data_IF_625310007497
#
_entry.id   IF_625310007497
#
_cell.length_a   1.000
_cell.length_b   1.000
_cell.length_c   1.000
_cell.angle_alpha   90.00
_cell.angle_beta   90.00
_cell.angle_gamma   90.00
#
_symmetry.space_group_name_H-M   'P 1'
#
loop_
_entity.id
_entity.type
_entity.pdbx_description
1 polymer ?
#
# COMPACT_ATOMS: atom_id res chain seq x y z
N UNK A 1 -5.40 2.86 -8.46
CA UNK A 1 -5.53 3.44 -7.15
C UNK A 1 -5.46 4.95 -7.09
N UNK A 2 -6.13 5.46 -6.08
CA UNK A 2 -6.02 6.90 -5.47
C UNK A 2 -5.23 7.33 -5.02
N UNK A 3 -4.32 7.76 -5.46
CA UNK A 3 -2.91 8.57 -4.93
C UNK A 3 -2.96 9.62 -4.47
N UNK A 4 -4.31 10.56 -4.89
CA UNK A 4 -4.39 11.95 -5.01
C UNK A 4 -4.91 12.32 -3.90
N UNK A 5 -5.56 10.84 -3.43
CA UNK A 5 -6.26 11.41 -1.71
C UNK A 5 -5.16 12.57 -0.85
N UNK A 6 -4.17 11.65 -0.79
CA UNK A 6 -2.54 12.22 0.40
C UNK A 6 -2.20 13.81 -0.22
N UNK A 7 -2.58 13.76 -1.42
CA UNK A 7 -2.55 15.29 -1.82
C UNK A 7 -3.19 16.21 -2.04
N UNK A 8 -3.96 16.29 -1.19
CA UNK A 8 -5.59 16.79 -0.89
C UNK A 8 -7.13 16.87 -2.14
N UNK A 9 -6.33 16.19 -2.49
CA UNK A 9 -7.21 15.85 -3.84
C UNK A 9 -8.31 14.38 -3.51
N UNK A 10 -9.82 14.77 -3.29
CA UNK A 10 -10.61 13.40 -3.56
C UNK A 10 -10.82 13.06 -4.74
N UNK A 11 -10.12 11.71 -4.97
CA UNK A 11 -10.15 10.87 -6.39
C UNK A 11 -11.02 9.57 -5.80
N UNK A 12 -11.59 9.20 -7.36
CA UNK A 12 -12.32 7.93 -6.89
C UNK A 12 -11.94 6.59 -8.42
N UNK A 13 -11.98 5.76 -7.94
CA UNK A 13 -12.08 4.69 -9.11
C UNK A 13 -12.96 4.42 -9.76
N UNK A 14 -13.21 4.91 -11.43
CA UNK A 14 -14.78 5.17 -11.73
C UNK A 14 -14.73 4.00 -12.88
N UNK A 15 -15.86 3.27 -13.40
CA UNK A 15 -16.20 2.94 -14.97
C UNK A 15 -15.92 3.57 -16.00
N UNK A 16 -16.42 3.21 -17.02
CA UNK A 16 -16.46 3.40 -18.38
C UNK A 16 -17.27 4.67 -18.44
N UNK A 17 -18.66 4.76 -18.00
CA UNK A 17 -19.41 5.86 -18.52
C UNK A 17 -19.17 6.79 -17.83
N UNK A 18 -18.72 6.86 -16.32
CA UNK A 18 -17.96 8.01 -15.62
C UNK A 18 -17.59 8.97 -15.88
N UNK A 19 -16.02 7.94 -16.87
CA UNK A 19 -15.16 8.49 -17.46
C UNK A 19 -15.62 9.63 -18.68
N UNK A 20 -16.37 8.93 -18.96
CA UNK A 20 -17.08 9.47 -20.60
C UNK A 20 -17.96 10.66 -19.91
N UNK A 21 -18.89 10.53 -19.08
CA UNK A 21 -19.20 12.24 -18.50
C UNK A 21 -17.96 13.10 -17.97
N UNK A 22 -17.08 13.03 -17.49
CA UNK A 22 -15.40 13.62 -17.25
C UNK A 22 -15.37 14.50 -18.95
N UNK A 23 -15.31 13.46 -19.57
CA UNK A 23 -14.64 13.60 -20.65
C UNK A 23 -15.05 14.45 -21.73
N UNK A 24 -16.65 14.62 -21.56
CA UNK A 24 -17.77 15.25 -22.22
C UNK A 24 -17.66 16.86 -20.94
N UNK A 25 -17.75 16.79 -20.04
CA UNK A 25 -17.38 18.22 -19.08
C UNK A 25 -19.53 18.17 -18.54
N UNK A 26 -19.77 16.60 -18.44
CA UNK A 26 -20.94 16.80 -17.88
C UNK A 26 -20.57 16.28 -15.91
N UNK A 27 -21.59 16.52 -15.48
CA UNK A 27 -21.72 16.51 -14.30
C UNK A 27 -21.78 15.30 -13.31
N UNK A 28 -21.30 14.96 -12.38
CA UNK A 28 -21.06 13.44 -11.86
C UNK A 28 -21.40 14.24 -10.59
N UNK A 29 -22.73 13.22 -10.36
CA UNK A 29 -23.73 13.52 -9.16
C UNK A 29 -23.63 11.59 -8.55
N UNK A 30 -23.39 12.34 -6.71
CA UNK A 30 -23.00 11.02 -5.84
C UNK A 30 -23.64 11.43 -4.74
N UNK A 31 -24.18 10.12 -4.35
CA UNK A 31 -24.50 10.27 -2.59
C UNK A 31 -23.81 10.94 -1.74
N UNK A 32 -24.20 12.17 -0.47
CA UNK A 32 -23.44 12.55 0.55
C UNK A 32 -22.76 11.16 0.54
N UNK A 33 -21.49 11.24 0.81
CA UNK A 33 -20.76 10.02 1.97
C UNK A 33 -20.81 10.62 3.24
N UNK A 34 -20.99 9.30 4.27
CA UNK A 34 -20.41 9.51 5.42
C UNK A 34 -18.97 9.58 5.43
N UNK A 35 -18.40 10.83 6.60
CA UNK A 35 -16.48 10.38 6.44
C UNK A 35 -16.45 10.19 7.88
N UNK A 36 -14.92 9.17 7.65
CA UNK A 36 -14.31 8.57 8.88
C UNK A 36 -13.05 9.26 8.91
N UNK A 37 -13.39 9.72 10.17
CA UNK A 37 -12.06 10.74 10.31
C UNK A 37 -10.90 9.16 10.95
N UNK A 38 -9.77 8.90 10.11
CA UNK A 38 -8.46 8.62 10.30
C UNK A 38 -7.80 9.74 10.76
N UNK A 39 -6.98 8.90 12.94
CA UNK A 39 -6.63 10.51 13.71
C UNK A 39 -5.29 9.73 13.62
N UNK A 40 -4.36 10.15 12.92
CA UNK A 40 -3.03 9.91 12.89
C UNK A 40 -1.99 10.22 14.60
N UNK A 41 -1.32 9.88 15.26
CA UNK A 41 -0.57 10.12 16.23
C UNK A 41 0.62 9.70 16.20
N UNK A 42 1.71 10.26 16.61
CA UNK A 42 2.91 9.60 16.72
C UNK A 42 3.48 9.77 15.01
N UNK A 43 4.74 8.63 15.06
CA UNK A 43 5.64 8.71 14.17
C UNK A 43 6.10 6.97 13.58
N UNK A 44 6.18 6.66 12.42
CA UNK A 44 6.43 5.05 12.47
C UNK A 44 8.18 5.06 13.08
N UNK A 45 8.23 3.62 13.95
CA UNK A 45 9.30 3.42 14.13
C UNK A 45 10.00 2.50 13.22
N UNK A 46 11.30 2.79 13.07
CA UNK A 46 12.37 2.01 12.04
C UNK A 46 11.95 0.65 11.64
N UNK A 47 12.06 0.64 10.56
CA UNK A 47 11.58 -0.92 9.72
C UNK A 47 9.97 -0.60 9.43
N UNK A 48 9.19 0.02 9.75
CA UNK A 48 7.78 0.02 9.37
C UNK A 48 7.66 1.21 8.65
N UNK A 49 7.09 0.71 7.23
CA UNK A 49 6.85 1.34 6.03
C UNK A 49 5.57 1.74 6.00
N UNK A 50 4.82 2.36 4.98
CA UNK A 50 3.49 3.07 4.59
C UNK A 50 2.19 1.68 4.40
N UNK A 51 2.92 0.66 3.70
CA UNK A 51 2.10 -0.67 4.02
C UNK A 51 1.91 -1.58 5.31
N UNK A 52 2.82 -1.19 5.95
CA UNK A 52 2.92 -1.64 7.97
C UNK A 52 1.12 -0.89 8.29
N UNK A 53 1.05 0.37 7.91
CA UNK A 53 0.59 1.34 8.43
C UNK A 53 -0.81 1.00 7.58
N UNK A 54 -1.17 1.02 6.29
CA UNK A 54 -2.31 0.50 5.53
C UNK A 54 -2.58 -0.95 5.89
N UNK A 55 -2.27 -1.90 6.60
CA UNK A 55 -2.40 -3.02 6.71
C UNK A 55 -3.25 -2.93 7.51
N UNK A 56 -2.40 -2.20 9.06
CA UNK A 56 -3.13 -2.51 9.88
C UNK A 56 -4.60 -1.61 10.06
N UNK A 57 -4.58 -0.57 9.44
CA UNK A 57 -5.92 0.14 9.32
C UNK A 57 -6.90 -0.78 8.33
N UNK A 58 -6.69 -1.85 7.33
CA UNK A 58 -7.48 -2.32 6.70
C UNK A 58 -7.98 -3.75 7.56
N UNK A 59 -6.69 -4.43 8.06
CA UNK A 59 -7.54 -5.44 9.13
C UNK A 59 -7.80 -5.02 10.39
N UNK A 60 -8.38 -3.50 10.75
CA UNK A 60 -9.47 -2.92 11.43
C UNK A 60 -10.45 -2.44 11.59
N UNK A 61 -10.81 -2.40 9.91
CA UNK A 61 -11.72 -1.73 9.50
C UNK A 61 -12.76 -2.59 8.70
N UNK A 62 -12.11 -3.60 8.02
CA UNK A 62 -12.72 -4.66 6.71
C UNK A 62 -13.91 -5.52 7.41
N UNK A 63 -13.27 -5.90 7.75
CA UNK A 63 -14.37 -6.99 8.53
C UNK A 63 -16.20 -6.54 8.64
N UNK A 64 -15.89 -5.32 9.34
CA UNK A 64 -16.67 -4.79 9.87
C UNK A 64 -17.67 -3.92 9.05
N UNK A 65 -16.62 -3.89 7.77
CA UNK A 65 -17.68 -2.79 6.92
C UNK A 65 -17.68 -1.37 7.40
N UNK A 66 -16.29 -0.85 8.02
CA UNK A 66 -16.92 0.40 9.21
C UNK A 66 -16.56 1.52 8.12
N UNK A 67 -15.58 1.54 6.73
CA UNK A 67 -15.76 2.55 5.92
C UNK A 67 -15.85 2.73 4.57
N UNK A 68 -17.06 1.38 4.53
CA UNK A 68 -17.61 0.80 3.28
C UNK A 68 -18.32 2.05 2.98
N UNK A 69 -18.27 2.45 1.78
CA UNK A 69 -18.88 3.65 0.97
C UNK A 69 -18.54 4.83 1.38
N UNK A 70 -17.57 5.17 2.27
CA UNK A 70 -17.33 6.47 3.12
C UNK A 70 -16.36 7.34 2.69
N UNK A 71 -15.94 8.11 3.06
CA UNK A 71 -14.62 8.88 2.91
C UNK A 71 -13.97 8.56 4.30
N UNK A 72 -12.59 8.37 3.75
CA UNK A 72 -11.71 8.05 5.20
C UNK A 72 -10.61 9.83 5.01
N UNK A 73 -11.01 10.63 5.73
CA UNK A 73 -10.22 11.92 6.10
C UNK A 73 -8.94 11.47 7.32
N UNK A 74 -8.42 11.42 6.47
CA UNK A 74 -6.45 11.53 7.07
C UNK A 74 -6.51 12.80 7.77
N UNK A 75 -6.06 12.84 9.18
CA UNK A 75 -5.83 13.95 10.20
C UNK A 75 -5.25 13.92 11.20
N UNK A 76 -4.95 14.82 12.03
CA UNK A 76 -4.25 14.46 13.33
C UNK A 76 -2.60 14.87 13.51
N UNK A 77 -1.58 15.08 14.41
CA UNK A 77 -0.32 15.21 14.33
C UNK A 77 0.65 14.42 13.78
N UNK A 78 0.52 13.02 14.22
CA UNK A 78 0.92 12.08 12.87
C UNK A 78 1.45 12.03 11.46
N UNK A 79 0.53 12.87 10.91
CA UNK A 79 0.64 13.18 9.30
C UNK A 79 1.96 14.40 9.55
N UNK A 80 2.42 15.25 10.10
CA UNK A 80 3.69 16.28 10.19
C UNK A 80 4.83 15.32 10.02
N UNK A 81 4.87 13.37 10.29
CA UNK A 81 5.87 12.99 11.04
C UNK A 81 6.01 11.93 9.24
N UNK A 82 5.33 12.31 8.33
CA UNK A 82 5.18 11.08 7.11
C UNK A 82 5.59 12.24 6.56
N UNK A 83 5.85 11.30 5.14
CA UNK A 83 6.80 12.32 3.67
C UNK A 83 5.58 12.14 3.00
N UNK A 84 5.51 13.01 1.61
CA UNK A 84 4.61 12.74 0.85
C UNK A 84 4.38 11.79 0.43
N UNK A 85 5.53 11.01 -0.18
CA UNK A 85 5.30 9.55 -0.73
C UNK A 85 4.69 8.36 0.47
N UNK A 86 4.92 8.76 1.84
CA UNK A 86 4.63 7.73 2.49
C UNK A 86 3.06 7.87 2.88
N UNK A 87 3.15 9.04 2.38
CA UNK A 87 1.25 8.54 2.47
C UNK A 87 0.73 8.55 1.39
N UNK A 88 1.16 8.75 0.23
CA UNK A 88 0.49 7.92 -1.23
C UNK A 88 0.42 6.46 -0.64
N UNK A 89 1.72 6.09 -0.34
CA UNK A 89 1.69 4.55 -0.14
C UNK A 89 0.83 3.88 1.01
N UNK A 90 0.21 4.49 1.78
CA UNK A 90 -0.81 4.64 3.06
C UNK A 90 -1.95 4.82 1.97
N UNK A 91 -2.11 6.03 1.56
CA UNK A 91 -3.46 6.27 0.54
C UNK A 91 -4.00 5.01 -0.61
N UNK A 92 -3.03 4.67 -1.44
CA UNK A 92 -3.43 3.82 -2.07
C UNK A 92 -3.89 2.65 -1.05
N UNK A 93 -3.36 2.02 -0.66
CA UNK A 93 -3.96 0.83 -0.26
C UNK A 93 -4.96 0.91 0.62
N UNK A 94 -6.02 1.92 0.37
CA UNK A 94 -7.34 2.37 1.37
C UNK A 94 -8.73 1.82 0.39
N UNK A 95 -8.07 1.75 -0.85
CA UNK A 95 -9.44 0.86 -2.03
C UNK A 95 -9.50 -0.56 -1.27
N UNK A 96 -8.45 -1.24 -0.66
CA UNK A 96 -8.82 -2.20 -0.03
C UNK A 96 -10.10 -2.68 1.15
N UNK A 97 -10.12 -1.65 1.39
CA UNK A 97 -11.13 -1.01 2.63
C UNK A 97 -12.54 -0.74 1.99
N UNK A 98 -12.66 -0.69 1.04
CA UNK A 98 -13.96 -0.73 0.53
C UNK A 98 -14.80 0.58 0.39
N UNK A 99 -13.36 1.61 0.88
CA UNK A 99 -14.30 2.81 1.41
C UNK A 99 -14.44 4.12 -0.36
N UNK A 100 -15.38 4.91 -0.30
CA UNK A 100 -15.64 5.63 -1.25
C UNK A 100 -14.10 6.06 -1.68
N UNK A 101 -13.65 6.94 -1.51
CA UNK A 101 -12.27 7.56 -1.32
C UNK A 101 -11.47 7.49 -0.14
N UNK A 102 -10.77 8.35 0.25
CA UNK A 102 -9.57 9.05 1.00
C UNK A 102 -9.06 10.25 0.86
N UNK A 103 -8.89 11.00 1.45
CA UNK A 103 -8.10 12.31 2.04
C UNK A 103 -7.49 12.89 2.62
N UNK A 104 -6.64 13.41 2.50
CA UNK A 104 -5.84 14.10 3.86
C UNK A 104 -5.58 15.33 3.76
N UNK A 105 -5.28 15.94 5.01
CA UNK A 105 -4.59 17.07 5.15
C UNK A 105 -3.79 17.74 4.62
N UNK A 106 -3.35 18.48 4.00
CA UNK A 106 -1.99 19.46 3.49
C UNK A 106 -1.34 20.17 4.24
N UNK A 107 -0.16 19.95 4.22
CA UNK A 107 1.13 20.90 4.97
C UNK A 107 2.14 20.77 4.21
N UNK A 108 3.22 21.70 4.41
CA UNK A 108 4.97 21.78 3.86
C UNK A 108 5.17 21.19 3.36
N UNK A 109 5.24 19.78 3.03
CA UNK A 109 5.84 18.80 2.71
C UNK A 109 4.60 18.16 1.71
N UNK A 110 3.37 18.33 1.44
CA UNK A 110 2.84 18.23 0.33
C UNK A 110 3.16 19.63 -0.87
N UNK A 111 3.31 20.54 -0.15
CA UNK A 111 3.68 21.54 -0.88
C UNK A 111 5.01 21.39 -1.83
N UNK A 112 6.36 20.70 -0.66
CA UNK A 112 7.33 20.36 -1.27
C UNK A 112 7.06 19.84 -2.57
N UNK A 113 6.82 17.91 -2.33
CA UNK A 113 6.25 17.28 -3.57
C UNK A 113 5.54 18.39 -4.54
N UNK A 114 4.79 19.18 -4.29
CA UNK A 114 4.41 19.85 -5.49
C UNK A 114 5.25 19.97 -6.28
N UNK A 115 6.12 21.29 -6.07
CA UNK A 115 7.46 21.86 -6.22
C UNK A 115 8.82 21.67 -6.75
N UNK A 116 9.33 19.77 -6.11
CA UNK A 116 10.19 19.08 -6.87
C UNK A 116 9.44 18.23 -8.17
N UNK A 117 8.02 18.76 -8.49
CA UNK A 117 6.99 18.42 -9.87
C UNK A 117 7.55 19.26 -10.87
N UNK A 118 7.48 20.12 -10.13
CA UNK A 118 7.26 21.73 -11.02
C UNK A 118 5.91 21.93 -11.30
N UNK A 119 5.07 21.92 -10.15
CA UNK A 119 3.76 21.95 -10.01
C UNK A 119 3.24 23.06 -8.93
N UNK A 120 4.04 23.72 -8.80
CA UNK A 120 4.16 24.34 -6.83
C UNK A 120 2.15 25.26 -6.95
N UNK A 121 2.13 25.34 -8.33
CA UNK A 121 0.91 26.60 -8.33
C UNK A 121 -0.43 25.88 -8.52
N UNK A 122 -0.57 24.38 -8.29
CA UNK A 122 -1.51 23.36 -8.11
C UNK A 122 -1.48 23.00 -6.86
N UNK A 123 -0.60 23.69 -5.86
CA UNK A 123 -0.44 23.27 -4.00
C UNK A 123 -1.67 24.19 -3.61
N UNK A 124 -2.68 23.63 -2.75
CA UNK A 124 -3.67 23.80 -2.01
C UNK A 124 -3.98 23.18 -0.76
N UNK A 125 -4.03 24.57 0.17
CA UNK A 125 -3.97 24.05 2.10
C UNK A 125 -5.55 23.53 1.76
N UNK A 126 -5.30 22.15 2.56
CA UNK A 126 -6.81 21.83 2.83
C UNK A 126 -6.59 21.13 4.49
N UNK A 127 -7.38 22.17 4.77
CA UNK A 127 -7.33 21.50 6.49
C UNK A 127 -8.82 21.83 7.11
N UNK A 128 -9.15 20.46 8.00
CA UNK A 128 -10.23 20.96 8.96
C UNK A 128 -10.52 22.01 9.61
N UNK A 129 -11.69 22.47 9.63
CA UNK A 129 -12.14 23.55 10.51
C UNK A 129 -11.84 23.29 11.94
N UNK A 130 -11.74 24.58 12.76
CA UNK A 130 -12.22 24.35 14.58
C UNK A 130 -12.44 23.47 14.61
N UNK A 131 -13.48 22.92 14.34
CA UNK A 131 -14.47 22.16 15.01
C UNK A 131 -14.75 20.79 13.45
N UNK A 132 -14.62 19.81 13.15
CA UNK A 132 -14.60 18.69 12.05
C UNK A 132 -16.16 18.20 12.76
N UNK A 133 -16.93 17.52 12.33
CA UNK A 133 -17.62 16.79 12.62
C UNK A 133 -17.54 15.43 11.70
N UNK A 134 -17.01 13.98 12.02
CA UNK A 134 -17.24 12.78 11.81
C UNK A 134 -18.02 11.99 12.18
N UNK A 135 -18.42 11.01 11.28
CA UNK A 135 -19.71 9.74 11.51
C UNK A 135 -18.81 8.82 12.40
N UNK A 136 -17.63 8.94 12.29
CA UNK A 136 -16.86 7.87 13.20
C UNK A 136 -15.51 8.34 13.20
N UNK A 137 -14.88 8.13 14.32
CA UNK A 137 -12.77 7.91 13.81
C UNK A 137 -12.45 6.87 14.11
N UNK A 138 -11.12 6.60 13.57
CA UNK A 138 -10.47 5.21 13.51
C UNK A 138 -8.70 5.91 14.43
N UNK A 139 -8.45 5.56 15.57
CA UNK A 139 -7.31 6.32 15.51
C UNK A 139 -6.25 5.63 15.62
N UNK A 140 -5.35 5.50 14.98
CA UNK A 140 -4.39 4.91 14.36
C UNK A 140 -3.25 5.65 15.40
N UNK A 141 -2.23 4.61 16.01
CA UNK A 141 -1.02 4.88 17.29
C UNK A 141 0.12 4.77 16.09
N UNK A 142 1.14 5.27 15.47
CA UNK A 142 2.33 5.11 14.54
C UNK A 142 3.23 4.59 15.24
N UNK A 143 3.13 4.59 15.95
CA UNK A 143 4.78 4.57 17.41
C UNK A 143 4.38 2.88 17.86
N UNK A 144 2.96 2.25 17.62
CA UNK A 144 2.93 1.02 18.29
C UNK A 144 2.65 0.46 16.99
N UNK A 145 2.45 0.54 15.82
CA UNK A 145 2.69 -0.01 14.39
C UNK A 145 3.98 -0.92 14.06
N UNK A 146 4.05 -2.12 14.15
CA UNK A 146 5.04 -3.15 13.73
C UNK A 146 5.10 -3.62 12.73
N UNK A 147 5.85 -4.22 12.08
CA UNK A 147 6.34 -4.92 10.70
C UNK A 147 5.40 -5.79 10.12
N UNK A 148 4.26 -5.68 9.20
CA UNK A 148 3.02 -6.33 9.10
C UNK A 148 3.28 -7.15 7.43
N UNK A 149 2.53 -8.08 7.85
CA UNK A 149 2.22 -8.81 6.54
C UNK A 149 0.40 -9.38 6.32
N UNK A 150 0.40 -9.54 5.38
CA UNK A 150 -1.05 -9.70 4.25
C UNK A 150 -1.00 -11.46 4.21
N UNK A 151 -1.89 -11.86 4.91
CA UNK A 151 -1.94 -13.53 4.33
C UNK A 151 -3.08 -13.60 3.14
N UNK A 152 -2.94 -14.83 2.24
CA UNK A 152 -4.35 -14.52 1.03
C UNK A 152 -5.24 -15.14 1.82
N UNK A 153 -6.59 -14.26 1.54
CA UNK A 153 -7.06 -13.95 -0.04
C UNK A 153 -7.22 -11.84 -0.03
N UNK A 154 -6.92 -12.23 0.89
CA UNK A 154 -7.37 -10.40 0.96
C UNK A 154 -6.80 -9.47 2.00
N UNK A 155 -6.22 -8.37 1.70
CA UNK A 155 -5.41 -7.55 2.56
C UNK A 155 -5.44 -7.37 4.22
N UNK A 156 -6.88 -7.55 4.67
CA UNK A 156 -7.34 -8.02 6.10
C UNK A 156 -6.55 -8.79 6.58
N UNK A 157 -6.70 -9.90 5.84
CA UNK A 157 -6.09 -10.89 7.05
C UNK A 157 -4.54 -10.84 6.91
N UNK A 158 -4.60 -10.06 7.61
CA UNK A 158 -3.26 -8.94 8.37
C UNK A 158 -2.78 -9.24 9.52
N UNK A 159 -1.63 -9.52 10.14
CA UNK A 159 -0.74 -9.73 11.54
C UNK A 159 0.72 -9.27 11.03
N UNK A 160 1.12 -9.08 12.62
CA UNK A 160 2.85 -8.64 12.13
C UNK A 160 3.47 -9.89 12.20
N UNK A 161 4.48 -9.40 11.34
CA UNK A 161 5.53 -11.06 10.48
C UNK A 161 6.02 -11.69 12.27
N UNK A 162 6.25 -10.63 13.57
CA UNK A 162 6.31 -11.32 14.77
C UNK A 162 4.98 -12.57 15.17
N UNK A 163 4.09 -11.88 14.79
CA UNK A 163 2.92 -12.97 14.91
C UNK A 163 2.92 -14.21 14.47
N UNK A 164 3.33 -13.93 12.75
CA UNK A 164 3.06 -15.18 12.14
C UNK A 164 4.57 -15.81 12.21
N UNK A 165 5.77 -15.40 12.54
CA UNK A 165 6.46 -15.80 12.97
C UNK A 165 6.45 -17.36 14.36
N UNK A 166 5.78 -16.53 15.72
CA UNK A 166 5.47 -17.16 16.73
C UNK A 166 4.60 -18.40 16.25
N UNK A 167 3.02 -18.23 15.94
CA UNK A 167 2.01 -19.21 15.30
C UNK A 167 2.67 -19.75 13.97
N UNK A 168 3.31 -20.09 13.49
CA UNK A 168 3.19 -20.06 11.64
C UNK A 168 2.50 -21.21 11.37
N UNK A 169 1.69 -22.41 12.01
CA UNK A 169 1.62 -23.40 11.80
C UNK A 169 -0.27 -23.32 12.12
N UNK A 170 -0.37 -22.60 12.95
CA UNK A 170 -2.21 -22.19 13.01
C UNK A 170 -2.84 -21.35 12.23
N UNK A 171 -1.42 -20.18 11.93
CA UNK A 171 -2.06 -19.49 10.56
C UNK A 171 -2.14 -19.70 9.16
N UNK A 172 -1.22 -20.70 8.50
CA UNK A 172 -1.22 -21.26 7.82
C UNK A 172 -2.27 -22.17 7.66
N UNK A 173 -2.23 -23.05 8.00
CA UNK A 173 -3.92 -23.86 8.60
C UNK A 173 -4.91 -23.28 8.30
N UNK A 174 -5.18 -22.34 9.06
CA UNK A 174 -6.50 -21.15 8.81
C UNK A 174 -6.38 -21.04 7.25
N UNK A 175 -5.27 -19.97 6.88
CA UNK A 175 -5.43 -19.57 5.27
C UNK A 175 -5.91 -21.04 4.50
N UNK A 176 -5.28 -21.89 4.63
CA UNK A 176 -5.27 -23.55 3.87
C UNK A 176 -7.29 -23.61 4.47
N UNK A 177 -7.67 -23.38 5.11
CA UNK A 177 -9.05 -23.59 5.31
C UNK A 177 -9.68 -22.73 4.78
N UNK A 178 -9.55 -21.97 4.73
CA UNK A 178 -10.04 -20.63 3.78
C UNK A 178 -9.68 -20.85 2.53
N UNK A 179 -8.85 -21.20 1.43
CA UNK A 179 -8.62 -21.07 0.49
C UNK A 179 -9.86 -22.48 -0.01
N UNK A 180 -9.81 -23.34 1.12
CA UNK A 180 -10.94 -24.62 0.18
C UNK A 180 -12.16 -24.26 0.05
N UNK A 181 -12.73 -22.78 1.17
CA UNK A 181 -14.07 -22.23 0.74
C UNK A 181 -14.21 -21.21 -0.55
N UNK A 182 -12.76 -20.01 -0.58
CA UNK A 182 -12.49 -19.38 -1.86
C UNK A 182 -12.39 -19.84 -2.90
N UNK A 183 -12.24 -21.01 -3.03
CA UNK A 183 -11.85 -21.62 -4.47
C UNK A 183 -12.12 -23.05 -4.36
N UNK A 184 -13.68 -22.75 -3.81
CA UNK A 184 -14.79 -24.08 -4.08
C UNK A 184 -14.08 -25.34 -4.05
N UNK A 185 -12.72 -25.35 -3.77
CA UNK A 185 -12.09 -27.25 -3.69
C UNK A 185 -11.69 -27.53 -4.88
N UNK A 186 -11.45 -26.51 -6.29
CA UNK A 186 -11.08 -26.75 -7.30
C UNK A 186 -9.31 -27.33 -6.85
N UNK A 187 -8.89 -26.63 -6.35
CA UNK A 187 -7.14 -26.76 -6.18
C UNK A 187 -6.98 -26.69 -4.89
N UNK A 188 -5.95 -27.85 -4.78
CA UNK A 188 -5.35 -28.32 -4.14
C UNK A 188 -4.50 -27.23 -3.30
N UNK A 189 -4.57 -26.91 -2.56
CA UNK A 189 -3.93 -24.87 -1.71
C UNK A 189 -2.95 -25.74 -0.51
N UNK A 190 -1.75 -25.81 -0.38
CA UNK A 190 -1.04 -25.78 0.89
C UNK A 190 0.76 -25.01 0.95
N UNK A 191 0.28 -24.49 1.91
CA UNK A 191 1.29 -23.52 2.46
C UNK A 191 2.23 -24.00 3.53
N UNK A 192 1.67 -24.65 4.24
CA UNK A 192 2.21 -25.68 5.37
C UNK A 192 3.89 -26.38 4.56
N UNK A 193 3.28 -27.11 3.29
CA UNK A 193 4.62 -27.55 2.18
C UNK A 193 5.86 -26.69 2.37
N UNK A 194 5.54 -25.84 2.34
CA UNK A 194 6.85 -24.47 2.18
C UNK A 194 7.38 -24.01 3.54
N UNK A 195 7.19 -24.96 4.98
CA UNK A 195 7.71 -24.79 5.65
C UNK A 195 8.97 -26.20 6.20
N UNK A 196 9.98 -25.33 6.16
CA UNK A 196 10.99 -26.10 6.40
C UNK A 196 12.03 -25.52 7.90
N UNK A 197 12.26 -26.47 8.75
CA UNK A 197 12.87 -26.25 9.37
C UNK A 197 12.16 -24.87 10.44
N UNK A 198 11.18 -25.16 10.48
CA UNK A 198 9.93 -24.63 11.18
C UNK A 198 9.80 -22.65 10.69
N UNK A 199 11.03 -22.48 9.45
CA UNK A 199 10.34 -21.18 8.18
C UNK A 199 9.77 -21.43 7.40
N UNK A 200 9.19 -20.64 6.60
CA UNK A 200 8.15 -20.34 5.83
C UNK A 200 9.28 -19.86 4.56
N UNK A 201 9.35 -20.42 3.50
CA UNK A 201 10.18 -20.55 2.61
C UNK A 201 8.83 -19.75 1.44
N UNK A 202 9.71 -18.66 0.55
CA UNK A 202 9.19 -18.05 -0.14
C UNK A 202 9.70 -18.35 -1.86
N UNK A 203 9.40 -18.65 -3.45
CA UNK A 203 9.90 -18.78 -4.31
C UNK A 203 9.62 -17.51 -4.94
N UNK A 204 8.91 -16.22 -4.57
CA UNK A 204 9.05 -15.31 -5.55
C UNK A 204 8.95 -14.31 -4.87
N UNK A 205 10.10 -13.03 -4.79
CA UNK A 205 9.64 -12.04 -4.10
C UNK A 205 9.19 -10.74 -5.39
N UNK A 206 8.24 -9.55 -5.18
CA UNK A 206 7.92 -9.10 -6.08
C UNK A 206 7.88 -7.29 -5.17
N UNK A 207 8.35 -6.60 -5.42
CA UNK A 207 8.23 -5.31 -4.74
C UNK A 207 7.20 -4.32 -6.45
N UNK A 208 6.55 -3.99 -6.03
CA UNK A 208 5.44 -3.62 -7.03
C UNK A 208 4.44 -2.85 -6.94
N UNK A 209 3.65 -2.06 -7.56
CA UNK A 209 2.53 -1.21 -7.90
C UNK A 209 2.79 0.56 -7.88
N UNK A 210 1.30 0.28 -7.34
CA UNK A 210 1.29 1.77 -7.04
C UNK A 210 2.29 2.12 -5.31
N UNK A 211 1.56 0.58 -4.80
CA UNK A 211 1.99 0.95 -2.96
C UNK A 211 3.28 0.50 -3.24
N UNK A 212 3.68 -0.13 -3.34
CA UNK A 212 5.33 -1.49 -3.23
C UNK A 212 6.19 -0.44 -4.22
N UNK A 213 5.98 0.17 -5.13
CA UNK A 213 6.99 0.54 -6.11
C UNK A 213 7.22 2.20 -6.05
N UNK A 214 6.69 2.88 -4.82
CA UNK A 214 7.21 4.24 -4.57
C UNK A 214 9.09 4.64 -4.22
N UNK A 215 9.11 6.03 -4.65
CA UNK A 215 10.69 5.79 -4.35
C UNK A 215 11.04 5.63 -3.28
N UNK A 216 10.56 5.79 -1.84
CA UNK A 216 11.41 5.88 -0.99
C UNK A 216 11.43 4.53 -0.85
N UNK A 217 10.58 3.68 -1.04
CA UNK A 217 9.80 2.56 -0.91
C UNK A 217 11.44 1.29 -1.69
N UNK A 218 11.41 1.97 -3.12
CA UNK A 218 12.72 1.02 -3.68
C UNK A 218 14.35 1.35 -2.97
N UNK A 219 13.83 3.10 -2.98
CA UNK A 219 15.45 3.44 -2.46
C UNK A 219 15.61 2.54 -0.60
N UNK A 220 14.50 2.31 -0.39
CA UNK A 220 14.59 1.32 0.99
C UNK A 220 15.54 0.11 0.73
N UNK A 221 14.18 -0.59 -0.20
CA UNK A 221 14.97 -1.96 -0.70
C UNK A 221 16.24 -1.81 -1.30
N UNK A 222 16.86 -1.45 -1.54
CA UNK A 222 17.94 -1.21 -2.28
C UNK A 222 19.02 -0.80 -1.32
N UNK A 223 19.25 -0.06 -0.35
CA UNK A 223 19.64 0.00 0.92
C UNK A 223 19.89 -1.10 1.39
N UNK A 224 18.94 -1.93 2.17
CA UNK A 224 18.47 -3.31 2.72
C UNK A 224 19.39 -4.16 2.02
N UNK A 225 19.30 -4.63 0.49
CA UNK A 225 20.05 -5.47 -0.28
C UNK A 225 21.05 -5.28 -0.58
N UNK A 226 21.68 -3.75 -0.43
CA UNK A 226 22.99 -3.49 -0.62
C UNK A 226 24.12 -4.38 -0.48
N UNK A 227 25.21 -4.88 -1.41
CA UNK A 227 26.05 -5.87 -1.31
C UNK A 227 25.90 -7.38 -0.93
N UNK A 228 24.52 -7.49 -0.85
CA UNK A 228 24.01 -8.97 -0.45
C UNK A 228 23.42 -9.70 -1.90
N UNK A 229 23.25 -10.59 -2.03
CA UNK A 229 23.13 -11.53 -3.33
C UNK A 229 21.57 -12.20 -3.11
N UNK A 230 20.46 -12.14 -3.76
CA UNK A 230 19.17 -13.29 -4.02
C UNK A 230 19.64 -14.46 -4.05
N UNK A 231 21.01 -14.90 -4.29
CA UNK A 231 21.13 -16.54 -4.98
C UNK A 231 20.93 -16.52 -6.07
N UNK A 232 21.71 -17.57 -6.56
CA UNK A 232 21.45 -18.42 -8.24
C UNK A 232 20.31 -19.10 -8.07
N UNK A 233 19.80 -20.20 -7.36
CA UNK A 233 18.63 -20.93 -7.35
C UNK A 233 17.10 -20.17 -7.72
N UNK A 234 16.01 -21.04 -7.50
CA UNK A 234 15.06 -20.82 -8.27
C UNK A 234 13.94 -19.62 -7.57
N UNK A 235 14.95 -18.74 -6.78
CA UNK A 235 14.05 -17.54 -5.89
C UNK A 235 14.17 -16.41 -6.63
N UNK A 236 13.46 -15.91 -6.87
CA UNK A 236 13.05 -14.34 -7.88
C UNK A 236 12.91 -13.34 -7.42
N UNK A 237 13.97 -11.89 -7.61
CA UNK A 237 12.99 -10.82 -7.22
C UNK A 237 12.66 -9.60 -8.10
N UNK A 238 11.67 -9.33 -8.28
CA UNK A 238 11.00 -8.41 -9.36
C UNK A 238 10.74 -7.37 -8.90
N UNK A 239 11.35 -6.01 -9.40
CA UNK A 239 11.14 -4.90 -9.12
C UNK A 239 10.29 -4.00 -10.10
N UNK A 240 8.98 -3.23 -10.04
CA UNK A 240 8.66 -2.44 -10.24
C UNK A 240 8.32 -1.20 -10.13
N UNK A 241 9.09 0.19 -10.97
CA UNK A 241 8.56 1.23 -10.25
C UNK A 241 7.28 1.55 -10.51
N UNK A 242 6.80 2.76 -9.57
CA UNK A 242 5.56 2.91 -9.58
C UNK A 242 4.94 4.31 -10.97
N UNK A 243 5.86 4.58 -11.38
CA UNK A 243 6.12 5.45 -12.79
C UNK A 243 7.42 5.38 -13.59
N UNK A 244 7.15 5.94 -14.52
CA UNK A 244 8.23 6.10 -15.11
C UNK A 244 9.21 7.07 -14.61
N UNK A 245 8.91 8.47 -14.15
CA UNK A 245 9.79 9.42 -13.58
C UNK A 245 10.19 8.93 -12.60
N UNK A 246 9.67 8.30 -11.68
CA UNK A 246 10.21 7.56 -10.05
C UNK A 246 11.36 6.91 -10.87
N UNK A 247 10.88 6.03 -12.06
CA UNK A 247 12.25 4.36 -12.80
C UNK A 247 13.30 5.52 -12.77
N UNK A 248 13.34 6.88 -13.47
CA UNK A 248 14.50 7.80 -13.95
C UNK A 248 15.04 8.18 -13.22
N UNK A 249 14.88 8.89 -12.09
CA UNK A 249 15.12 9.00 -10.23
C UNK A 249 15.87 7.65 -9.79
N UNK A 250 15.18 6.78 -9.69
CA UNK A 250 16.51 5.83 -9.28
C UNK A 250 17.24 5.25 -10.14
N UNK A 251 17.26 5.40 -11.84
CA UNK A 251 18.79 5.28 -12.39
C UNK A 251 19.53 6.28 -11.95
N UNK A 252 19.27 7.60 -11.69
CA UNK A 252 20.01 9.14 -11.64
C UNK A 252 20.88 8.40 -10.18
N UNK A 253 19.64 8.19 -8.66
CA UNK A 253 20.32 8.17 -8.05
C UNK A 253 21.31 6.42 -7.47
N UNK A 254 21.12 5.57 -8.46
CA UNK A 254 22.04 4.48 -8.35
C UNK A 254 21.16 3.00 -7.91
N UNK A 255 20.41 3.23 -7.46
CA UNK A 255 19.22 2.19 -6.36
C UNK A 255 18.97 1.02 -7.64
N UNK A 256 18.71 1.57 -8.79
CA UNK A 256 18.72 0.61 -9.94
C UNK A 256 19.76 -0.48 -9.87
N UNK A 257 21.10 0.07 -9.66
CA UNK A 257 22.09 -0.63 -10.40
C UNK A 257 22.50 -1.17 -9.20
N UNK A 258 22.06 -1.02 -7.27
CA UNK A 258 22.48 -1.59 -6.03
C UNK A 258 21.60 -2.46 -6.23
N UNK A 259 20.47 -2.75 -7.03
CA UNK A 259 19.24 -4.35 -6.94
C UNK A 259 19.82 -4.84 -7.89
N UNK A 260 20.26 -4.77 -8.97
CA UNK A 260 20.91 -5.41 -10.23
C UNK A 260 22.16 -6.36 -9.74
N UNK A 261 22.37 -5.14 -9.24
CA UNK A 261 23.95 -6.53 -8.50
C UNK A 261 23.71 -7.60 -7.72
N UNK A 262 22.30 -7.39 -6.72
CA UNK A 262 21.74 -8.20 -6.14
C UNK A 262 21.57 -9.62 -6.44
N UNK A 263 21.57 -9.54 -7.78
CA UNK A 263 20.48 -10.23 -9.28
C UNK A 263 19.21 -9.95 -9.23
N UNK A 264 18.41 -8.98 -8.42
CA UNK A 264 17.17 -8.29 -8.69
C UNK A 264 17.00 -7.91 -10.22
N UNK A 265 15.47 -8.77 -10.82
CA UNK A 265 15.14 -8.00 -12.12
C UNK A 265 14.30 -6.53 -12.00
N UNK A 266 15.37 -5.23 -12.77
CA UNK A 266 14.05 -3.90 -12.32
C UNK A 266 13.48 -3.94 -13.75
N UNK A 267 12.38 -3.77 -13.72
CA UNK A 267 10.87 -3.97 -15.13
C UNK A 267 10.35 -2.04 -14.96
N UNK A 268 9.93 -2.20 -16.16
CA UNK A 268 9.18 -0.78 -16.23
C UNK A 268 7.62 -0.66 -15.68
N UNK A 269 7.49 0.50 -15.12
CA UNK A 269 6.44 0.12 -14.45
C UNK A 269 4.89 -0.34 -14.85
N UNK A 270 4.81 -1.33 -14.47
CA UNK A 270 2.96 -1.88 -14.60
C UNK A 270 2.42 -2.59 -13.64
N UNK A 271 0.87 -2.74 -13.93
CA UNK A 271 0.70 -2.57 -12.38
C UNK A 271 -0.01 -4.78 -12.45
N UNK A 272 0.55 -4.96 -13.75
CA UNK A 272 0.50 -6.33 -13.73
C UNK A 272 0.73 -7.44 -12.58
N UNK A 273 1.62 -7.52 -11.98
CA UNK A 273 2.05 -8.14 -10.25
C UNK A 273 0.78 -8.07 -9.52
N UNK A 274 -0.28 -7.17 -9.01
CA UNK A 274 -0.94 -6.88 -8.37
C UNK A 274 -2.56 -7.71 -8.39
N UNK A 275 -2.50 -8.09 -10.05
CA UNK A 275 -3.65 -9.05 -10.52
C UNK A 275 -2.96 -10.55 -11.39
N UNK A 276 -1.47 -10.84 -11.39
CA UNK A 276 -1.13 -11.92 -11.52
C UNK A 276 -0.72 -11.80 -13.63
N UNK A 277 -0.59 -10.70 -13.59
CA UNK A 277 0.13 -10.74 -15.28
C UNK A 277 1.80 -10.01 -14.77
N UNK A 278 2.20 -10.46 -15.88
CA UNK A 278 3.47 -9.55 -16.00
C UNK A 278 5.16 -10.78 -15.33
N UNK A 279 4.89 -10.93 -14.24
CA UNK A 279 5.19 -12.34 -13.48
C UNK A 279 4.39 -13.32 -12.98
N UNK A 280 4.31 -14.49 -13.67
CA UNK A 280 3.85 -15.69 -13.09
C UNK A 280 4.28 -15.60 -11.62
N UNK A 281 3.56 -16.22 -10.85
CA UNK A 281 3.48 -16.81 -9.78
C UNK A 281 4.35 -18.07 -9.59
N UNK A 282 5.15 -18.36 -8.83
CA UNK A 282 6.04 -19.33 -8.93
C UNK A 282 5.28 -20.39 -8.36
N UNK A 283 4.87 -22.03 -8.85
CA UNK A 283 3.78 -23.15 -8.82
C UNK A 283 4.10 -23.35 -7.26
#
# INVERSE_FOLDING_TARGET
HTRYGALGTMAMGEGGPELVKQLLNRTYDINMPGVIGIYLKGKPVKGVGPQDVALAIIGAVFEKGYVNNKVMEFVGPGISNLSADFRIGVDVMTTETTCLSSIWRTDDKIKEFYEIHGRSEDFKELNPGKVAYYDGIVEVDLDKIKPMIAMPFHPSNTYTIEEVNANLDDILADVEKRALVSLDGAVDYSLRDKVHNGKLYVDQGIIAGCAGGGFENICAAANILKGASIGSDEFTLSVYPASTPIYMELVKNGAVADLMQTGAIVKTAFCGPCFGAGDTPAN
#
